data_IF_264378244069
#
_entry.id   IF_264378244069
#
_cell.length_a   1.000
_cell.length_b   1.000
_cell.length_c   1.000
_cell.angle_alpha   90.00
_cell.angle_beta   90.00
_cell.angle_gamma   90.00
#
_symmetry.space_group_name_H-M   'P 1'
#
loop_
_entity.id
_entity.type
_entity.pdbx_description
1 polymer ?
#
# COMPACT_ATOMS: atom_id res chain seq x y z
N UNK A 1 -26.01 11.07 22.17
CA UNK A 1 -24.65 10.65 22.68
C UNK A 1 -24.54 8.46 23.00
N UNK A 2 -25.58 8.35 23.63
CA UNK A 2 -25.45 6.71 24.27
C UNK A 2 -25.98 5.91 22.83
N UNK A 3 -26.26 6.30 21.53
CA UNK A 3 -26.41 5.39 20.63
C UNK A 3 -25.09 5.45 19.89
N UNK A 4 -24.32 6.30 19.57
CA UNK A 4 -22.85 6.40 18.83
C UNK A 4 -22.37 5.60 19.82
N UNK A 5 -22.02 5.81 21.01
CA UNK A 5 -20.86 4.38 21.67
C UNK A 5 -21.58 3.29 21.58
N UNK A 6 -22.73 2.98 21.57
CA UNK A 6 -22.96 1.58 21.56
C UNK A 6 -22.62 0.96 20.27
N UNK A 7 -23.12 1.84 19.10
CA UNK A 7 -22.45 1.36 17.36
C UNK A 7 -20.96 0.90 17.52
N UNK A 8 -19.96 2.10 18.05
CA UNK A 8 -18.52 1.90 18.11
C UNK A 8 -18.11 0.44 19.15
N UNK A 9 -18.74 -0.21 20.09
CA UNK A 9 -18.96 -0.67 20.82
C UNK A 9 -19.26 -2.22 20.04
N UNK A 10 -20.32 -2.07 19.27
CA UNK A 10 -20.86 -3.10 18.04
C UNK A 10 -19.44 -3.49 17.79
N UNK A 11 -19.03 -2.35 16.95
CA UNK A 11 -18.18 -2.58 15.78
C UNK A 11 -17.02 -3.51 15.80
N UNK A 12 -16.56 -2.53 17.30
CA UNK A 12 -15.41 -3.47 18.06
C UNK A 12 -15.19 -4.68 17.97
N UNK A 13 -16.78 -5.24 18.53
CA UNK A 13 -16.61 -6.40 19.18
C UNK A 13 -17.07 -7.48 17.85
N UNK A 14 -17.88 -6.73 17.11
CA UNK A 14 -17.35 -7.93 15.42
C UNK A 14 -16.08 -7.84 14.99
N UNK A 15 -15.15 -6.88 15.34
CA UNK A 15 -13.87 -7.43 14.19
C UNK A 15 -13.35 -8.03 15.28
N UNK A 16 -13.57 -8.30 16.34
CA UNK A 16 -12.90 -9.23 17.61
C UNK A 16 -13.06 -10.31 17.36
N UNK A 17 -14.15 -10.71 17.02
CA UNK A 17 -14.80 -11.75 16.92
C UNK A 17 -14.19 -12.68 15.73
N UNK A 18 -14.81 -11.69 14.32
CA UNK A 18 -14.24 -11.71 13.55
C UNK A 18 -12.71 -12.61 13.41
N UNK A 19 -11.45 -11.80 14.06
CA UNK A 19 -10.32 -11.93 14.57
C UNK A 19 -10.65 -13.14 14.81
N UNK A 20 -11.14 -13.61 15.70
CA UNK A 20 -11.13 -14.65 16.88
C UNK A 20 -11.02 -16.25 15.73
N UNK A 21 -12.25 -15.95 14.77
CA UNK A 21 -12.72 -17.02 14.04
C UNK A 21 -11.94 -17.01 13.28
N UNK A 22 -10.90 -16.01 12.20
CA UNK A 22 -9.92 -16.29 11.32
C UNK A 22 -8.74 -16.69 11.71
N UNK A 23 -8.71 -16.55 12.55
CA UNK A 23 -7.09 -17.38 13.80
C UNK A 23 -7.47 -18.19 14.71
N UNK A 24 -8.53 -18.61 14.85
CA UNK A 24 -8.89 -20.20 15.48
C UNK A 24 -8.32 -21.45 14.64
N UNK A 25 -8.73 -21.54 13.07
CA UNK A 25 -7.88 -22.21 12.50
C UNK A 25 -6.83 -22.48 12.37
N UNK A 26 -5.87 -21.65 12.26
CA UNK A 26 -4.52 -21.75 12.36
C UNK A 26 -3.78 -21.90 13.15
N UNK A 27 -4.39 -21.53 14.28
CA UNK A 27 -3.71 -21.77 15.73
C UNK A 27 -4.27 -23.41 16.30
N UNK A 28 -5.61 -23.66 15.76
CA UNK A 28 -6.11 -25.34 16.64
C UNK A 28 -5.33 -26.00 15.21
N UNK A 29 -5.88 -25.90 13.82
CA UNK A 29 -4.84 -26.84 13.34
C UNK A 29 -4.04 -26.54 12.38
N UNK A 30 -2.98 -25.69 12.56
CA UNK A 30 -1.58 -25.42 12.55
C UNK A 30 -0.40 -26.23 12.71
N UNK A 31 -0.35 -27.49 12.07
CA UNK A 31 0.57 -28.42 12.89
C UNK A 31 1.98 -27.83 12.49
N UNK A 32 3.12 -27.20 13.13
CA UNK A 32 4.34 -26.75 13.10
C UNK A 32 4.82 -28.05 11.73
N UNK A 33 4.41 -29.39 11.99
CA UNK A 33 5.07 -30.41 11.11
C UNK A 33 4.75 -30.66 9.45
N UNK A 34 3.83 -29.22 9.37
CA UNK A 34 3.24 -29.33 7.73
C UNK A 34 4.54 -28.69 7.44
N UNK A 35 5.45 -27.66 8.05
CA UNK A 35 6.34 -27.25 7.29
C UNK A 35 7.57 -27.49 7.58
N UNK A 36 8.22 -28.70 7.16
CA UNK A 36 9.37 -29.35 7.78
C UNK A 36 10.23 -28.46 7.07
N UNK A 37 10.44 -27.66 6.57
CA UNK A 37 11.33 -26.10 6.43
C UNK A 37 11.46 -25.38 7.56
N UNK A 38 10.51 -25.15 8.33
CA UNK A 38 10.58 -24.77 9.41
C UNK A 38 11.41 -24.98 10.53
N UNK A 39 10.77 -26.81 10.44
CA UNK A 39 11.51 -27.67 11.40
C UNK A 39 13.30 -27.91 11.36
N UNK A 40 13.59 -27.73 10.19
CA UNK A 40 15.03 -28.00 9.78
C UNK A 40 15.64 -27.40 10.60
N UNK A 41 16.97 -28.18 10.94
CA UNK A 41 17.79 -26.83 12.05
C UNK A 41 18.55 -26.32 10.72
N UNK A 42 18.65 -24.71 11.29
CA UNK A 42 19.05 -23.93 10.07
C UNK A 42 20.62 -24.38 9.71
N UNK A 43 20.41 -24.85 8.65
CA UNK A 43 21.86 -24.98 7.74
C UNK A 43 22.94 -24.19 8.31
N UNK A 44 24.01 -24.81 8.73
CA UNK A 44 25.06 -24.02 9.16
C UNK A 44 25.41 -23.10 8.14
N UNK A 45 24.98 -21.44 8.19
CA UNK A 45 25.18 -20.51 7.95
C UNK A 45 27.36 -20.41 7.20
N UNK A 46 27.44 -21.23 6.46
CA UNK A 46 28.39 -21.36 5.68
C UNK A 46 28.61 -20.20 4.97
N UNK A 47 30.06 -19.41 5.30
CA UNK A 47 30.56 -18.05 5.39
C UNK A 47 30.35 -17.96 3.32
N UNK A 48 28.68 -17.57 3.38
CA UNK A 48 28.11 -17.14 1.92
C UNK A 48 28.48 -15.53 1.98
N UNK A 49 29.64 -15.10 1.22
CA UNK A 49 29.54 -14.04 0.92
C UNK A 49 28.01 -12.88 0.95
N UNK A 50 28.56 -11.98 1.76
CA UNK A 50 27.54 -10.46 1.59
C UNK A 50 27.02 -10.25 0.36
N UNK A 51 26.80 -10.77 -0.58
CA UNK A 51 25.64 -10.39 -1.27
C UNK A 51 24.98 -9.04 -1.13
N UNK A 52 25.58 -8.32 -1.54
CA UNK A 52 24.73 -6.51 -1.93
C UNK A 52 23.22 -6.96 -2.10
N UNK A 53 22.23 -5.84 -1.63
CA UNK A 53 20.63 -6.17 -2.61
C UNK A 53 20.66 -5.72 -4.15
N UNK A 54 20.92 -7.17 -4.84
CA UNK A 54 20.52 -6.66 -6.15
C UNK A 54 19.54 -5.27 -6.51
N UNK A 55 20.28 -4.91 -7.36
CA UNK A 55 19.97 -3.59 -8.06
C UNK A 55 18.05 -3.21 -8.25
N UNK A 56 17.80 -4.35 -8.83
CA UNK A 56 16.08 -4.35 -9.00
C UNK A 56 15.74 -4.77 -7.51
N UNK A 57 16.14 -5.32 -6.62
CA UNK A 57 15.61 -5.29 -5.27
C UNK A 57 15.49 -3.95 -4.95
N UNK A 58 16.35 -3.24 -4.96
CA UNK A 58 16.74 -1.94 -4.39
C UNK A 58 15.27 -1.32 -4.64
N UNK A 59 15.49 -1.27 -6.66
CA UNK A 59 14.33 -0.13 -7.00
C UNK A 59 12.86 -0.66 -6.66
N UNK A 60 12.56 -1.79 -6.24
CA UNK A 60 11.25 -2.70 -5.91
C UNK A 60 11.15 -2.11 -4.57
N UNK A 61 12.25 -1.49 -3.26
CA UNK A 61 11.90 -1.18 -2.10
C UNK A 61 11.85 -0.14 -2.41
N UNK A 62 12.09 0.88 -2.82
CA UNK A 62 12.37 2.46 -3.43
C UNK A 62 11.15 2.83 -3.39
N UNK A 63 10.53 2.10 -4.69
CA UNK A 63 9.20 2.14 -5.51
C UNK A 63 8.20 2.20 -4.49
N UNK A 64 8.37 1.02 -3.65
CA UNK A 64 7.33 1.11 -2.97
C UNK A 64 7.01 1.63 -1.90
N UNK A 65 8.17 2.39 -0.85
CA UNK A 65 8.33 3.23 -0.45
C UNK A 65 7.31 4.33 -0.50
N UNK A 66 7.96 5.16 -2.03
CA UNK A 66 7.84 6.27 -2.47
C UNK A 66 5.84 6.45 -2.83
N UNK A 67 5.38 5.26 -2.93
CA UNK A 67 3.70 4.68 -2.91
C UNK A 67 3.26 5.10 -1.67
N UNK A 68 4.13 3.77 -0.36
CA UNK A 68 3.39 4.01 0.66
C UNK A 68 3.51 5.48 1.48
N UNK A 69 4.56 5.95 1.32
CA UNK A 69 4.09 7.41 1.71
C UNK A 69 3.08 8.06 1.55
N UNK A 70 2.67 8.26 0.12
CA UNK A 70 1.44 8.51 -0.49
C UNK A 70 0.21 8.09 0.26
N UNK A 71 0.36 6.77 0.21
CA UNK A 71 -0.80 6.01 0.90
C UNK A 71 -1.01 6.51 2.17
N UNK A 72 0.11 6.23 3.13
CA UNK A 72 0.22 7.27 4.40
C UNK A 72 -0.52 8.59 4.71
N UNK A 73 0.08 9.25 3.57
CA UNK A 73 -0.86 11.11 3.86
C UNK A 73 -2.29 10.32 3.58
N UNK A 74 -2.94 10.00 2.80
CA UNK A 74 -4.17 9.74 2.46
C UNK A 74 -5.03 9.65 3.06
N UNK A 75 -4.36 8.28 3.99
CA UNK A 75 -5.11 7.68 5.21
C UNK A 75 -5.24 8.09 6.31
N UNK A 76 -4.16 8.92 6.70
CA UNK A 76 -4.04 9.65 7.91
C UNK A 76 -5.31 11.50 7.71
N UNK A 77 -4.63 11.99 6.69
CA UNK A 77 -5.63 13.59 6.49
C UNK A 77 -6.67 13.54 5.22
N UNK A 78 -6.87 12.47 4.75
CA UNK A 78 -8.00 12.56 3.83
C UNK A 78 -9.12 12.83 4.34
N UNK A 79 -9.74 12.83 5.69
CA UNK A 79 -10.76 13.66 6.58
C UNK A 79 -10.65 15.16 6.59
N UNK A 80 -9.65 15.51 6.94
CA UNK A 80 -9.64 16.68 7.12
C UNK A 80 -9.26 17.51 5.47
N UNK A 81 -8.99 17.12 4.88
CA UNK A 81 -8.74 17.22 3.04
C UNK A 81 -10.06 17.41 2.61
N UNK A 82 -10.70 16.49 3.19
CA UNK A 82 -12.34 16.48 2.63
C UNK A 82 -12.94 17.85 3.24
N UNK A 83 -13.17 17.99 4.67
CA UNK A 83 -13.50 18.84 5.69
C UNK A 83 -13.26 20.56 5.10
N UNK A 84 -12.09 20.57 4.81
CA UNK A 84 -11.36 21.99 4.30
C UNK A 84 -12.12 22.46 2.71
N UNK A 85 -12.67 21.42 1.83
CA UNK A 85 -13.31 21.74 0.57
C UNK A 85 -14.70 21.99 1.57
N UNK A 86 -15.46 20.82 1.93
CA UNK A 86 -16.77 21.01 2.06
C UNK A 86 -16.78 20.54 3.65
N UNK A 87 -17.35 21.52 4.80
CA UNK A 87 -17.32 21.64 5.99
C UNK A 87 -18.02 20.34 6.68
N UNK A 88 -19.46 20.37 6.02
CA UNK A 88 -20.46 19.80 6.33
C UNK A 88 -20.30 18.41 6.14
N UNK A 89 -19.07 17.50 5.45
CA UNK A 89 -18.70 16.30 5.16
C UNK A 89 -19.54 15.39 6.20
N UNK A 90 -19.59 14.41 5.93
CA UNK A 90 -20.17 13.93 7.41
C UNK A 90 -18.87 12.53 7.41
N UNK A 91 -18.66 11.87 8.48
CA UNK A 91 -17.88 11.10 8.61
C UNK A 91 -18.09 9.73 8.30
N UNK A 92 -19.67 9.26 8.00
CA UNK A 92 -19.74 7.57 7.30
C UNK A 92 -18.86 7.61 5.46
N UNK A 93 -19.10 9.54 5.22
CA UNK A 93 -18.61 9.31 3.28
C UNK A 93 -17.24 8.66 3.56
N UNK A 94 -16.53 9.20 4.05
CA UNK A 94 -14.91 8.57 3.96
C UNK A 94 -14.89 7.39 4.23
N UNK A 95 -15.79 6.38 4.90
CA UNK A 95 -15.58 5.15 4.87
C UNK A 95 -16.22 4.42 3.48
N UNK A 96 -17.42 5.40 3.42
CA UNK A 96 -18.25 4.83 2.23
C UNK A 96 -17.03 4.88 0.57
N UNK A 97 -16.39 5.73 0.48
CA UNK A 97 -15.60 6.16 -0.44
C UNK A 97 -14.39 4.95 -0.43
N UNK A 98 -14.02 4.99 1.00
CA UNK A 98 -12.79 4.36 0.75
C UNK A 98 -13.23 2.56 0.96
N UNK A 99 -14.74 2.28 1.52
CA UNK A 99 -14.73 1.09 0.79
C UNK A 99 -14.91 0.83 -0.56
N UNK A 100 -15.65 1.60 -1.68
CA UNK A 100 -16.25 1.47 -2.54
C UNK A 100 -14.22 1.32 -3.50
N UNK A 101 -13.25 2.08 -3.01
CA UNK A 101 -12.18 2.20 -3.67
C UNK A 101 -11.63 0.77 -3.57
N UNK A 102 -11.51 -0.03 -2.19
CA UNK A 102 -11.24 -1.51 -1.91
C UNK A 102 -12.13 -2.19 -2.63
N UNK A 103 -13.32 -2.29 -2.79
CA UNK A 103 -14.21 -3.24 -3.46
C UNK A 103 -13.76 -3.01 -5.20
N UNK A 104 -13.79 -1.96 -5.66
CA UNK A 104 -13.16 -1.98 -7.14
C UNK A 104 -11.15 -2.52 -7.09
N UNK A 105 -10.98 -1.86 -6.38
CA UNK A 105 -9.39 -2.71 -6.21
C UNK A 105 -8.86 -4.01 -6.26
N UNK A 106 -10.11 -4.60 -5.95
CA UNK A 106 -9.83 -6.20 -6.02
C UNK A 106 -10.18 -6.81 -7.00
N UNK A 107 -11.07 -6.72 -7.64
CA UNK A 107 -10.91 -7.45 -9.31
C UNK A 107 -9.77 -6.79 -10.03
N UNK A 108 -9.90 -5.77 -10.24
CA UNK A 108 -8.30 -4.91 -11.00
C UNK A 108 -7.29 -5.44 -10.94
N UNK A 109 -6.95 -5.67 -9.39
CA UNK A 109 -5.93 -6.09 -8.82
C UNK A 109 -5.50 -8.08 -9.44
N UNK A 110 -6.89 -8.56 -9.16
CA UNK A 110 -6.92 -9.94 -10.08
C UNK A 110 -6.60 -9.60 -11.76
N UNK A 111 -7.86 -9.04 -12.66
CA UNK A 111 -6.85 -8.78 -13.83
C UNK A 111 -6.55 -8.56 -14.03
N UNK A 112 -5.67 -7.22 -13.45
CA UNK A 112 -3.86 -7.29 -13.68
C UNK A 112 -3.01 -7.93 -13.59
N UNK A 113 -3.37 -8.66 -12.76
CA UNK A 113 -2.22 -9.89 -12.20
C UNK A 113 -2.29 -10.92 -12.98
N UNK A 114 -3.27 -11.97 -13.58
CA UNK A 114 -3.21 -12.77 -14.92
C UNK A 114 -3.13 -11.92 -16.02
N UNK A 115 -3.30 -10.70 -16.51
CA UNK A 115 -3.37 -10.18 -17.91
C UNK A 115 -1.20 -9.79 -17.18
N UNK A 116 -0.67 -9.81 -16.72
CA UNK A 116 0.67 -9.49 -16.16
C UNK A 116 1.25 -10.85 -16.15
N UNK A 117 0.39 -12.36 -15.84
CA UNK A 117 1.51 -13.36 -15.87
C UNK A 117 0.98 -14.20 -17.39
N UNK A 118 -0.19 -13.86 -18.68
CA UNK A 118 -0.35 -14.62 -19.37
C UNK A 118 0.66 -13.47 -20.35
N UNK A 119 0.77 -12.42 -20.06
CA UNK A 119 1.93 -11.53 -21.26
C UNK A 119 3.40 -11.55 -21.08
N UNK A 120 3.73 -12.01 -19.72
CA UNK A 120 5.39 -12.07 -19.24
C UNK A 120 5.59 -10.79 -18.89
N UNK A 121 4.75 -10.13 -18.77
CA UNK A 121 5.17 -8.24 -18.46
C UNK A 121 4.58 -7.85 -17.07
N UNK A 122 5.54 -8.90 -15.74
CA UNK A 122 4.87 -8.24 -14.76
C UNK A 122 5.19 -7.24 -14.22
N UNK A 123 6.17 -6.62 -14.42
CA UNK A 123 6.33 -5.01 -14.07
C UNK A 123 5.28 -3.75 -14.59
N UNK A 124 4.59 -4.12 -15.84
CA UNK A 124 3.99 -3.26 -16.35
C UNK A 124 2.53 -2.70 -16.18
N UNK A 125 1.86 -3.84 -15.27
CA UNK A 125 0.51 -3.07 -14.31
C UNK A 125 1.46 -2.21 -13.06
N UNK A 126 2.37 -2.86 -12.47
CA UNK A 126 2.57 -1.75 -11.10
C UNK A 126 3.01 -0.35 -11.81
N UNK A 127 3.58 -0.36 -13.06
CA UNK A 127 3.89 1.40 -13.99
C UNK A 127 2.80 1.61 -14.09
N UNK A 128 1.79 1.10 -14.82
CA UNK A 128 0.55 1.80 -15.09
C UNK A 128 -0.27 2.10 -13.49
N UNK A 129 -0.78 1.89 -12.71
CA UNK A 129 -0.87 1.88 -11.85
C UNK A 129 -0.17 2.80 -10.82
N UNK A 130 0.83 3.30 -10.67
CA UNK A 130 1.40 3.88 -9.98
C UNK A 130 1.34 5.57 -11.29
N UNK A 131 1.43 5.49 -12.10
CA UNK A 131 1.08 6.64 -13.34
C UNK A 131 -0.10 6.91 -12.59
N UNK A 132 -1.38 5.87 -12.85
CA UNK A 132 -2.94 6.43 -12.38
C UNK A 132 -3.03 6.93 -11.53
N UNK A 133 -2.17 6.45 -9.99
CA UNK A 133 -2.02 6.98 -8.79
C UNK A 133 -1.48 8.23 -8.57
N UNK A 134 -0.35 8.78 -9.46
CA UNK A 134 -0.33 9.86 -9.44
C UNK A 134 -0.61 10.80 -10.33
N UNK A 135 -1.67 10.50 -11.20
CA UNK A 135 -2.78 11.10 -11.92
C UNK A 135 -3.82 11.44 -10.58
N UNK A 136 -4.20 10.25 -10.46
CA UNK A 136 -5.53 10.86 -9.15
C UNK A 136 -5.02 11.81 -8.20
N UNK A 137 -3.96 12.13 -7.98
CA UNK A 137 -3.18 12.78 -6.86
C UNK A 137 -2.95 14.12 -7.48
N UNK A 138 -2.49 14.51 -8.56
CA UNK A 138 -3.00 15.82 -9.16
C UNK A 138 -4.24 15.95 -9.70
N UNK A 139 -5.35 15.53 -9.47
CA UNK A 139 -6.54 15.69 -9.49
C UNK A 139 -7.00 15.93 -8.29
N UNK A 140 -6.45 15.63 -7.10
CA UNK A 140 -7.11 15.82 -5.68
C UNK A 140 -6.19 17.09 -5.63
N UNK A 141 -5.07 17.90 -5.63
CA UNK A 141 -4.32 18.68 -6.08
C UNK A 141 -5.01 19.86 -6.72
N UNK A 142 -6.08 19.65 -7.45
CA UNK A 142 -6.69 20.52 -8.51
C UNK A 142 -8.26 20.69 -8.13
N UNK A 143 -8.27 19.72 -7.02
CA UNK A 143 -10.14 19.56 -6.79
C UNK A 143 -10.40 20.70 -5.85
N UNK A 144 -11.63 21.96 -6.53
CA UNK A 144 -12.02 22.70 -6.03
C UNK A 144 -13.43 22.36 -4.92
N UNK A 145 -13.80 21.56 -6.11
CA UNK A 145 -15.63 20.56 -5.70
C UNK A 145 -15.09 19.35 -5.11
N UNK A 146 -16.04 19.17 -4.00
CA UNK A 146 -16.13 18.05 -3.53
C UNK A 146 -16.68 16.67 -4.60
N UNK A 147 -16.98 16.74 -4.90
CA UNK A 147 -17.37 15.61 -5.96
C UNK A 147 -15.92 15.28 -7.03
N UNK A 148 -15.38 16.03 -7.65
CA UNK A 148 -13.68 16.18 -8.44
C UNK A 148 -12.87 15.39 -7.24
N UNK A 149 -12.86 16.23 -5.50
CA UNK A 149 -12.19 15.75 -4.81
C UNK A 149 -12.25 13.81 -4.85
N UNK A 150 -13.51 13.45 -4.27
CA UNK A 150 -13.93 12.07 -4.49
C UNK A 150 -13.42 11.24 -5.67
N UNK A 151 -13.76 11.27 -6.35
CA UNK A 151 -13.64 10.69 -7.81
C UNK A 151 -11.78 11.17 -7.89
N UNK A 152 -10.90 11.97 -7.74
CA UNK A 152 -9.67 11.96 -7.96
C UNK A 152 -9.39 10.72 -6.86
N UNK A 153 -9.59 11.14 -5.40
CA UNK A 153 -9.32 9.89 -4.60
C UNK A 153 -9.58 8.62 -4.65
N UNK A 154 -10.65 8.13 -5.14
CA UNK A 154 -11.13 6.91 -6.19
C UNK A 154 -10.30 6.61 -7.11
N UNK A 155 -9.68 7.35 -8.04
CA UNK A 155 -9.12 6.78 -8.97
C UNK A 155 -7.43 6.52 -8.11
N UNK A 156 -6.84 7.45 -7.05
CA UNK A 156 -5.64 7.41 -6.67
C UNK A 156 -5.83 6.03 -5.54
N UNK A 157 -6.62 5.78 -4.50
CA UNK A 157 -7.18 4.77 -3.62
C UNK A 157 -7.17 3.19 -4.44
N UNK A 158 -7.73 3.28 -5.54
CA UNK A 158 -7.66 1.80 -6.38
C UNK A 158 -6.33 1.88 -7.17
N UNK A 159 -6.21 2.75 -7.87
CA UNK A 159 -4.53 2.10 -8.34
C UNK A 159 -3.29 1.77 -7.59
N UNK A 160 -3.62 2.37 -6.13
CA UNK A 160 -2.26 2.26 -4.78
C UNK A 160 -2.89 0.71 -4.42
N UNK A 161 -4.22 0.74 -4.08
CA UNK A 161 -4.42 -0.99 -3.98
C UNK A 161 -3.87 -1.53 -4.68
N UNK A 162 -4.40 -1.38 -6.19
CA UNK A 162 -3.87 -2.45 -6.79
C UNK A 162 -2.14 -2.77 -7.19
N UNK A 163 -1.57 -1.48 -7.34
CA UNK A 163 -0.06 -1.42 -7.16
C UNK A 163 0.14 -2.39 -5.60
N UNK A 164 -0.10 -1.90 -4.76
CA UNK A 164 0.66 -2.60 -3.51
C UNK A 164 0.42 -3.89 -3.37
N UNK A 165 -0.69 -4.35 -3.95
CA UNK A 165 -1.41 -6.08 -3.92
C UNK A 165 -0.02 -6.71 -5.25
N UNK A 166 -0.14 -6.22 -6.17
CA UNK A 166 0.82 -6.58 -7.20
C UNK A 166 2.18 -6.53 -6.76
N UNK A 167 2.80 -5.31 -6.27
CA UNK A 167 3.81 -5.08 -5.88
C UNK A 167 4.11 -6.71 -4.75
N UNK A 168 3.75 -6.93 -3.69
CA UNK A 168 3.92 -7.59 -2.96
C UNK A 168 4.23 -9.03 -3.35
N UNK A 169 3.71 -9.72 -5.06
CA UNK A 169 3.15 -10.89 -5.39
C UNK A 169 4.99 -10.40 -6.23
N UNK A 170 5.28 -9.36 -7.14
CA UNK A 170 6.11 -9.64 -7.38
C UNK A 170 7.40 -9.43 -6.42
N UNK A 171 7.26 -8.57 -5.40
CA UNK A 171 8.81 -8.97 -4.40
C UNK A 171 8.89 -10.50 -4.37
N UNK A 172 7.84 -11.41 -3.71
CA UNK A 172 8.29 -12.46 -3.22
C UNK A 172 8.94 -13.20 -4.49
N UNK A 173 8.98 -13.12 -5.91
CA UNK A 173 9.54 -13.68 -6.94
C UNK A 173 10.84 -13.26 -7.14
N UNK A 174 11.41 -11.54 -6.74
CA UNK A 174 12.72 -11.25 -6.94
C UNK A 174 13.45 -12.06 -5.71
N UNK A 175 13.13 -12.14 -4.75
CA UNK A 175 13.59 -12.56 -3.20
C UNK A 175 14.94 -13.67 -3.75
N UNK A 176 16.03 -13.41 -3.75
CA UNK A 176 16.79 -14.84 -4.04
C UNK A 176 16.82 -15.86 -3.19
N UNK A 177 16.56 -16.10 -2.25
CA UNK A 177 16.85 -17.17 -1.09
C UNK A 177 16.22 -17.49 0.00
N UNK A 178 15.79 -18.63 -0.17
CA UNK A 178 14.94 -19.42 0.85
C UNK A 178 15.25 -18.75 2.70
N UNK A 179 16.69 -19.24 2.54
CA UNK A 179 17.41 -18.69 3.75
C UNK A 179 17.58 -17.80 4.38
N UNK A 180 17.20 -16.83 3.90
CA UNK A 180 17.29 -14.85 4.15
C UNK A 180 15.68 -14.52 3.87
N UNK A 181 15.11 -15.12 3.58
CA UNK A 181 13.50 -14.71 3.24
C UNK A 181 13.06 -13.83 4.55
N UNK A 182 13.07 -13.88 5.70
CA UNK A 182 12.69 -13.38 6.61
C UNK A 182 13.04 -12.10 7.02
N UNK A 183 14.55 -11.85 6.97
CA UNK A 183 15.34 -10.81 6.94
C UNK A 183 14.46 -9.95 5.73
N UNK A 184 14.69 -10.27 4.59
CA UNK A 184 14.50 -9.79 3.41
C UNK A 184 12.94 -8.97 3.77
N UNK A 185 12.17 -9.85 3.72
CA UNK A 185 10.36 -9.44 4.23
C UNK A 185 10.33 -8.68 5.31
N UNK A 186 11.26 -8.62 6.48
CA UNK A 186 11.30 -7.37 7.34
C UNK A 186 11.61 -6.08 6.70
N UNK A 187 13.26 -6.37 5.94
CA UNK A 187 13.48 -4.73 5.48
C UNK A 187 12.54 -4.26 4.22
N UNK A 188 11.66 -5.11 3.72
CA UNK A 188 10.86 -4.84 2.76
C UNK A 188 9.56 -4.58 3.40
N UNK A 189 8.88 -4.86 4.86
CA UNK A 189 8.05 -4.26 6.04
C UNK A 189 8.46 -3.16 6.74
N UNK A 190 9.53 -2.42 6.25
CA UNK A 190 9.70 -1.34 7.13
C UNK A 190 9.34 -0.13 6.01
N UNK A 191 8.70 -0.27 4.84
CA UNK A 191 8.23 0.58 3.66
C UNK A 191 6.96 0.66 4.25
N UNK A 192 6.38 0.09 4.75
CA UNK A 192 5.02 0.14 5.99
C UNK A 192 5.09 1.14 6.97
N UNK A 193 6.47 1.23 7.52
CA UNK A 193 6.66 1.50 9.09
C UNK A 193 6.98 3.04 8.71
N UNK A 194 8.13 3.06 7.81
CA UNK A 194 8.56 4.11 7.25
C UNK A 194 8.03 5.55 7.13
N UNK A 195 7.07 5.20 6.00
CA UNK A 195 5.85 6.19 5.89
C UNK A 195 5.48 6.78 7.08
N UNK A 196 4.40 6.30 8.00
CA UNK A 196 4.00 6.53 9.03
C UNK A 196 5.01 7.67 9.84
N UNK A 197 6.25 7.39 10.50
CA UNK A 197 7.00 8.65 10.74
C UNK A 197 7.09 9.68 10.26
N UNK A 198 7.62 9.50 8.65
CA UNK A 198 7.65 10.66 7.63
C UNK A 198 6.18 11.51 7.82
N UNK A 199 5.04 11.07 7.73
CA UNK A 199 3.95 12.00 6.95
C UNK A 199 3.48 12.80 7.90
N UNK A 200 3.64 12.51 9.49
CA UNK A 200 3.12 13.51 10.38
C UNK A 200 3.88 14.69 10.00
N UNK A 201 5.61 14.65 9.65
CA UNK A 201 6.20 15.91 10.19
C UNK A 201 6.00 16.17 8.34
N UNK A 202 5.87 15.76 7.32
CA UNK A 202 5.54 16.33 5.89
C UNK A 202 4.59 17.20 6.03
N UNK A 203 3.32 16.91 6.47
CA UNK A 203 1.96 17.71 6.65
C UNK A 203 2.04 18.65 7.19
N UNK A 204 2.61 18.82 8.62
CA UNK A 204 2.84 19.81 9.39
C UNK A 204 3.69 20.87 9.15
N UNK A 205 4.81 20.41 8.12
CA UNK A 205 5.56 21.46 7.41
C UNK A 205 5.07 21.87 6.09
N UNK A 206 4.32 21.13 5.67
CA UNK A 206 4.08 21.83 4.45
C UNK A 206 2.42 22.60 4.57
N UNK A 207 1.60 21.85 4.58
CA UNK A 207 0.09 22.44 4.96
C UNK A 207 -0.13 23.22 5.41
N UNK A 208 0.47 23.73 6.62
CA UNK A 208 0.21 25.55 6.55
C UNK A 208 0.62 26.72 6.44
N UNK A 209 1.54 26.04 5.83
CA UNK A 209 2.33 27.18 4.79
C UNK A 209 1.83 27.02 3.19
N UNK A 210 1.30 25.65 2.36
CA UNK A 210 1.43 25.87 0.80
C UNK A 210 -0.57 25.04 0.74
N UNK A 211 -0.68 24.35 2.06
CA UNK A 211 -2.19 24.13 1.54
C UNK A 211 -2.24 22.33 1.23
N UNK A 212 -2.90 21.75 1.42
CA UNK A 212 -2.98 20.29 0.92
C UNK A 212 -2.40 20.37 -0.51
N UNK A 213 -2.67 21.05 -1.55
CA UNK A 213 -2.37 21.10 -2.95
C UNK A 213 -1.02 20.80 -2.84
N UNK A 214 -0.74 21.49 -2.78
CA UNK A 214 1.11 21.59 -2.40
C UNK A 214 1.68 19.86 -1.90
N UNK A 215 0.73 19.53 -0.95
CA UNK A 215 1.03 17.88 -0.23
C UNK A 215 0.77 17.40 -1.17
N UNK A 216 -0.53 17.12 -2.08
CA UNK A 216 -1.04 15.88 -3.27
C UNK A 216 0.07 16.12 -4.41
N UNK A 217 0.59 17.62 -5.00
CA UNK A 217 1.78 17.63 -5.88
C UNK A 217 2.88 16.75 -5.14
N UNK A 218 3.54 17.08 -4.10
CA UNK A 218 4.74 16.47 -3.66
C UNK A 218 4.59 15.17 -3.65
N UNK A 219 3.38 14.42 -3.53
CA UNK A 219 3.48 13.05 -3.08
C UNK A 219 2.90 12.70 -4.31
N UNK A 220 2.37 13.00 -5.59
CA UNK A 220 1.91 12.78 -7.03
C UNK A 220 3.52 12.64 -7.89
N UNK A 221 4.74 14.00 -7.32
CA UNK A 221 6.30 13.72 -7.87
C UNK A 221 6.59 12.14 -7.17
N UNK A 222 6.80 11.64 -5.69
CA UNK A 222 7.55 10.73 -5.36
C UNK A 222 6.70 9.39 -5.66
N UNK A 223 5.12 9.34 -6.56
CA UNK A 223 4.89 8.57 -6.94
C UNK A 223 5.26 8.11 -8.42
N UNK A 224 5.33 9.28 -8.94
CA UNK A 224 5.96 9.29 -10.24
C UNK A 224 7.46 8.86 -10.22
N UNK A 225 8.09 9.26 -9.57
CA UNK A 225 9.56 8.88 -9.62
C UNK A 225 9.09 7.57 -9.12
N UNK A 226 8.39 6.66 -8.06
CA UNK A 226 8.70 5.27 -7.70
C UNK A 226 8.35 4.94 -9.53
N UNK A 227 7.05 4.89 -10.06
CA UNK A 227 7.10 4.67 -11.81
C UNK A 227 8.05 4.75 -13.04
N UNK A 228 8.67 5.51 -12.71
CA UNK A 228 10.33 5.94 -13.59
C UNK A 228 11.08 4.81 -12.88
N UNK A 229 11.34 4.45 -11.53
CA UNK A 229 12.17 3.58 -11.03
C UNK A 229 11.76 1.94 -11.59
N UNK A 230 10.52 1.91 -11.40
CA UNK A 230 9.83 0.50 -12.07
C UNK A 230 9.64 0.17 -13.69
N UNK A 231 9.45 1.23 -14.64
CA UNK A 231 9.76 1.30 -15.63
C UNK A 231 10.78 1.13 -16.34
N UNK A 232 12.20 1.55 -15.69
CA UNK A 232 13.64 1.28 -16.22
C UNK A 232 14.06 0.20 -15.43
N UNK A 233 13.05 -1.53 -14.92
CA UNK A 233 13.61 -2.80 -14.49
C UNK A 233 13.69 -3.36 -15.68
N UNK A 234 15.16 -4.07 -15.52
CA UNK A 234 15.11 -5.42 -16.80
C UNK A 234 13.95 -6.07 -16.95
N UNK A 235 13.83 -6.68 -17.70
CA UNK A 235 12.46 -7.94 -18.14
C UNK A 235 13.15 -8.90 -17.44
N UNK A 236 12.61 -10.05 -16.73
CA UNK A 236 12.73 -10.61 -16.40
C UNK A 236 13.26 -11.78 -17.61
N UNK A 237 14.40 -12.45 -17.46
CA UNK A 237 14.71 -13.35 -18.58
C UNK A 237 14.14 -14.91 -18.53
#
# INVERSE_FOLDING_TARGET
MAFRSFAYNVAFHVVIVLMMVFLSPVLLFGRPRAFPELTAPPARAVDAPRQRPSGPAVRMWLARLLVQIAEAALFAYLYFWFRSIDPDMQDNEKARIFGIALTLAVPIALASGRWADRNDRPFLPLVASAAVSAAGMVGMALATELDLAKASYLVFGVATTVFLSLHSSQTLRILPRSDRRGRDLGIFNLTNTVPSLIMPWLTISLVPGFGFDALFLLLAGLTMIAMLLLATMPRPR
#
